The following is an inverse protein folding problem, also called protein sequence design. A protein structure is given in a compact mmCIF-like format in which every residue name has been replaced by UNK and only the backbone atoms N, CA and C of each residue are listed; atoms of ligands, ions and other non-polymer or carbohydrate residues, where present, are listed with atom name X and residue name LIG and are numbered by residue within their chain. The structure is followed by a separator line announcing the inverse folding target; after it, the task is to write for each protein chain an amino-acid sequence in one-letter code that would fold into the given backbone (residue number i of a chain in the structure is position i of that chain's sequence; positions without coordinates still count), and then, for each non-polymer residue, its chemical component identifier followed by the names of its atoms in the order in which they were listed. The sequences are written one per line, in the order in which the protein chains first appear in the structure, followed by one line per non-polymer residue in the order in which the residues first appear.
data_IF_746443075183
#
_entry.id   IF_746443075183
#
_cell.length_a   1.000
_cell.length_b   1.000
_cell.length_c   1.000
_cell.angle_alpha   90.00
_cell.angle_beta   90.00
_cell.angle_gamma   90.00
#
_symmetry.space_group_name_H-M   'P 1'
#
loop_
_entity.id
_entity.type
_entity.pdbx_description
1 polymer ?
#
# COMPACT_ATOMS: atom_id res chain seq x y z
N UNK A 1 59.60 -0.29 1.53
CA UNK A 1 58.86 0.14 0.44
C UNK A 1 57.79 -1.53 0.77
N UNK A 2 57.34 -2.69 1.09
CA UNK A 2 56.72 -3.70 0.96
C UNK A 2 55.26 -3.71 2.29
N UNK A 3 55.81 -3.58 3.35
CA UNK A 3 55.32 -2.92 4.97
C UNK A 3 54.17 -1.54 4.70
N UNK A 4 54.94 -0.54 3.81
CA UNK A 4 53.80 0.92 3.26
C UNK A 4 52.90 0.15 2.66
N UNK A 5 52.94 -0.65 1.16
CA UNK A 5 52.10 -1.17 0.52
C UNK A 5 51.11 -1.98 0.92
N UNK A 6 51.03 -3.07 2.13
CA UNK A 6 50.34 -3.83 2.77
C UNK A 6 49.79 -2.62 3.79
N UNK A 7 49.97 -1.71 4.34
CA UNK A 7 49.10 -0.66 5.09
C UNK A 7 48.27 0.23 4.12
N UNK A 8 48.53 0.51 3.23
CA UNK A 8 47.75 0.91 1.83
C UNK A 8 46.42 0.15 1.73
N UNK A 9 47.05 -1.09 0.98
CA UNK A 9 45.85 -2.32 0.80
C UNK A 9 45.01 -2.00 1.39
N UNK A 10 45.79 -1.90 3.01
CA UNK A 10 44.64 -2.84 4.20
C UNK A 10 43.49 -1.30 4.67
N UNK A 11 44.18 -0.43 4.23
CA UNK A 11 43.38 0.88 4.20
C UNK A 11 42.20 1.11 3.45
N UNK A 12 42.83 0.78 2.07
CA UNK A 12 41.45 0.91 0.76
C UNK A 12 40.63 -0.26 1.02
N UNK A 13 41.04 -1.33 1.61
CA UNK A 13 39.69 -2.30 1.69
C UNK A 13 38.82 -1.79 2.74
N UNK A 14 39.05 -1.05 4.13
CA UNK A 14 38.80 -0.66 5.57
C UNK A 14 37.36 0.92 4.79
N UNK A 15 38.02 1.53 3.48
CA UNK A 15 37.27 2.56 2.73
C UNK A 15 36.35 1.93 2.12
N UNK A 16 36.47 1.20 1.27
CA UNK A 16 35.58 0.19 0.28
C UNK A 16 34.68 -0.24 1.43
N UNK A 17 34.75 -0.84 2.57
CA UNK A 17 33.84 -1.21 3.60
C UNK A 17 32.60 0.01 3.94
N UNK A 18 33.02 1.03 3.89
CA UNK A 18 32.64 2.35 4.56
C UNK A 18 31.25 2.79 3.28
N UNK A 19 32.08 2.87 1.99
CA UNK A 19 31.37 3.44 1.04
C UNK A 19 29.91 2.39 0.63
N UNK A 20 29.82 1.01 1.09
CA UNK A 20 28.70 0.17 1.46
C UNK A 20 27.91 0.96 2.29
N UNK A 21 26.92 1.62 1.85
CA UNK A 21 25.89 2.38 2.60
C UNK A 21 25.20 1.44 3.66
N UNK A 22 25.35 1.52 4.93
CA UNK A 22 24.92 0.96 5.64
C UNK A 22 23.63 0.87 6.10
N UNK A 23 22.37 0.93 4.78
CA UNK A 23 21.41 0.84 4.95
C UNK A 23 21.34 0.05 4.15
N UNK A 24 21.95 -0.49 3.44
CA UNK A 24 21.65 -1.48 1.99
C UNK A 24 21.86 -2.75 2.60
N UNK A 25 22.20 -3.62 3.82
CA UNK A 25 22.48 -4.60 3.46
C UNK A 25 22.32 -6.11 4.02
N UNK A 26 20.68 -5.69 4.99
CA UNK A 26 19.93 -6.39 5.76
C UNK A 26 18.61 -5.89 5.51
N UNK A 27 18.05 -6.61 5.30
CA UNK A 27 16.95 -6.69 5.21
C UNK A 27 16.55 -7.10 6.61
N UNK A 28 16.32 -6.41 7.68
CA UNK A 28 15.53 -7.25 8.85
C UNK A 28 14.71 -7.88 8.79
N UNK A 29 15.08 -9.10 9.70
CA UNK A 29 14.01 -10.30 9.40
C UNK A 29 12.33 -9.59 9.74
N UNK A 30 12.03 -8.56 11.06
CA UNK A 30 10.89 -8.17 10.97
C UNK A 30 10.39 -7.13 9.69
N UNK A 31 11.35 -6.44 9.01
CA UNK A 31 10.69 -5.80 7.83
C UNK A 31 10.14 -6.93 6.54
N UNK A 32 10.98 -7.85 6.35
CA UNK A 32 10.50 -9.26 5.73
C UNK A 32 9.32 -9.72 6.31
N UNK A 33 8.99 -9.99 7.26
CA UNK A 33 7.91 -10.75 7.86
C UNK A 33 6.55 -9.64 7.77
N UNK A 34 7.03 -7.83 7.95
CA UNK A 34 5.98 -7.09 7.77
C UNK A 34 5.26 -6.86 6.47
N UNK A 35 6.13 -7.16 5.20
CA UNK A 35 5.71 -7.16 4.08
C UNK A 35 4.85 -8.59 3.40
N UNK A 36 5.21 -9.42 4.18
CA UNK A 36 4.77 -11.03 4.17
C UNK A 36 3.27 -11.15 4.15
N UNK A 37 3.25 -10.20 5.97
CA UNK A 37 2.14 -10.05 6.53
C UNK A 37 0.64 -8.96 5.64
N UNK A 38 1.97 -8.00 5.26
CA UNK A 38 0.75 -6.68 4.35
C UNK A 38 0.43 -7.62 3.02
N UNK A 39 1.44 -8.37 2.36
CA UNK A 39 0.75 -9.03 1.30
C UNK A 39 -0.10 -10.08 1.61
N UNK A 40 0.19 -10.93 2.66
CA UNK A 40 -1.06 -11.92 2.88
C UNK A 40 -2.55 -10.88 2.89
N UNK A 41 -2.64 -9.75 3.81
CA UNK A 41 -3.89 -8.88 4.06
C UNK A 41 -4.32 -8.63 2.86
N UNK A 42 -4.03 -8.27 1.88
CA UNK A 42 -4.11 -7.81 0.47
C UNK A 42 -4.84 -9.02 -0.49
N UNK A 43 -3.87 -10.02 -0.10
CA UNK A 43 -4.21 -11.53 -0.91
C UNK A 43 -5.70 -12.25 -0.49
N UNK A 44 -5.82 -12.48 1.06
CA UNK A 44 -7.04 -12.31 1.82
C UNK A 44 -8.13 -11.61 1.41
N UNK A 45 -7.90 -9.87 1.65
CA UNK A 45 -8.71 -9.13 1.02
C UNK A 45 -9.74 -9.03 -0.40
N UNK A 46 -8.40 -9.50 -1.35
CA UNK A 46 -9.11 -9.88 -2.40
C UNK A 46 -9.60 -10.74 -2.98
N UNK A 47 -9.67 -12.24 -2.44
CA UNK A 47 -10.31 -12.99 -2.07
C UNK A 47 -11.86 -12.77 -1.87
N UNK A 48 -11.64 -12.14 -0.48
CA UNK A 48 -13.21 -11.50 -0.10
C UNK A 48 -13.85 -11.18 -1.07
N UNK A 49 -13.39 -9.94 -1.89
CA UNK A 49 -13.63 -9.21 -2.82
C UNK A 49 -14.22 -10.28 -4.32
N UNK A 50 -13.38 -12.01 -4.50
CA UNK A 50 -13.57 -12.73 -5.69
C UNK A 50 -13.01 -12.04 -6.78
N UNK A 51 -11.36 -11.49 -6.55
CA UNK A 51 -10.31 -10.45 -7.45
C UNK A 51 -9.26 -11.82 -7.31
N UNK A 52 -9.20 -12.48 -8.05
CA UNK A 52 -8.20 -13.26 -8.62
C UNK A 52 -6.44 -12.93 -8.53
N UNK A 53 -5.89 -13.42 -7.85
CA UNK A 53 -4.05 -12.93 -7.05
C UNK A 53 -3.15 -13.93 -7.64
N UNK A 54 -3.48 -14.99 -8.18
CA UNK A 54 -2.64 -15.82 -8.80
C UNK A 54 -1.73 -15.16 -9.77
N UNK A 55 -0.51 -15.56 -10.03
CA UNK A 55 0.08 -14.63 -11.07
C UNK A 55 0.27 -13.01 -11.37
N UNK A 56 -0.72 -12.12 -10.17
CA UNK A 56 0.12 -11.28 -9.89
C UNK A 56 0.56 -10.59 -9.14
N UNK A 57 1.23 -9.31 -9.53
CA UNK A 57 2.13 -8.08 -8.32
C UNK A 57 1.13 -7.43 -7.30
N UNK A 58 1.26 -7.66 -6.21
CA UNK A 58 0.94 -7.09 -4.83
C UNK A 58 0.64 -5.29 -5.27
N UNK A 59 1.20 -4.80 -6.22
CA UNK A 59 0.13 -3.46 -6.70
C UNK A 59 -0.68 -3.54 -7.51
N UNK A 60 -0.59 -4.65 -8.12
CA UNK A 60 -1.79 -4.87 -9.17
C UNK A 60 -3.14 -5.42 -8.07
N UNK A 61 -3.04 -6.47 -7.33
CA UNK A 61 -4.08 -6.36 -6.64
C UNK A 61 -5.08 -5.34 -5.54
N UNK A 62 -3.80 -4.72 -5.23
CA UNK A 62 -4.04 -3.30 -4.59
C UNK A 62 -4.88 -2.20 -5.22
N UNK A 63 -4.50 -2.67 -6.40
CA UNK A 63 -5.02 -1.39 -7.87
C UNK A 63 -6.19 -1.87 -7.76
N UNK A 64 -6.76 -3.45 -8.16
CA UNK A 64 -8.20 -3.66 -8.37
C UNK A 64 -8.81 -3.82 -6.79
N UNK A 65 -8.41 -4.23 -5.75
CA UNK A 65 -8.56 -3.61 -4.66
C UNK A 65 -9.84 -2.61 -4.10
N UNK A 66 -9.00 -1.68 -4.98
CA UNK A 66 -9.14 -0.03 -4.35
C UNK A 66 -10.35 0.20 -5.35
N UNK A 67 -10.29 -0.39 -6.39
CA UNK A 67 -11.11 -0.13 -7.69
C UNK A 67 -12.98 -0.76 -7.28
N UNK A 68 -12.58 -1.99 -6.49
CA UNK A 68 -13.92 -2.73 -6.09
C UNK A 68 -14.40 -1.74 -4.73
N UNK A 69 -13.40 -1.27 -4.21
CA UNK A 69 -13.98 -0.73 -2.69
C UNK A 69 -14.49 0.68 -3.60
N UNK A 70 -13.85 1.56 -3.96
CA UNK A 70 -14.06 2.55 -4.37
C UNK A 70 -16.01 2.43 -5.31
N UNK A 71 -15.60 1.30 -5.69
CA UNK A 71 -17.18 1.21 -6.43
C UNK A 71 -18.58 0.86 -5.38
N UNK A 72 -18.16 0.01 -3.93
CA UNK A 72 -19.00 -0.29 -2.65
C UNK A 72 -19.23 0.73 -2.39
N UNK A 73 -17.97 1.46 -2.43
CA UNK A 73 -18.26 2.93 -1.45
C UNK A 73 -19.37 3.81 -2.09
N UNK A 74 -19.17 3.44 -3.57
CA UNK A 74 -20.33 4.41 -3.84
C UNK A 74 -21.73 4.13 -4.06
N UNK A 75 -21.74 2.86 -4.31
CA UNK A 75 -23.11 2.02 -4.01
C UNK A 75 -23.79 2.37 -3.11
N UNK A 76 -23.03 2.06 -1.64
CA UNK A 76 -23.36 2.66 -0.69
C UNK A 76 -24.00 3.51 -0.40
N UNK A 77 -22.98 4.96 -0.51
CA UNK A 77 -23.62 6.02 -0.29
C UNK A 77 -24.69 6.36 -1.15
N UNK A 78 -25.11 5.72 -2.54
CA UNK A 78 -26.09 6.21 -3.17
C UNK A 78 -27.02 5.50 -2.26
N UNK A 79 -27.05 4.44 -2.05
CA UNK A 79 -28.64 3.39 -1.08
C UNK A 79 -28.89 3.99 -0.30
N UNK A 80 -27.44 5.07 0.65
CA UNK A 80 -28.22 5.64 1.89
C UNK A 80 -29.05 7.10 1.48
N UNK A 81 -28.33 7.54 0.49
CA UNK A 81 -28.66 8.82 -0.19
C UNK A 81 -29.94 9.14 -0.53
N UNK A 82 -30.43 7.43 -0.93
CA UNK A 82 -32.44 7.14 -2.10
C UNK A 82 -32.93 7.02 -0.30
N UNK A 83 -32.32 6.06 0.82
CA UNK A 83 -33.01 6.10 1.63
C UNK A 83 -33.38 7.35 2.58
N UNK A 84 -32.52 7.90 2.76
CA UNK A 84 -32.83 9.50 3.08
C UNK A 84 -33.19 10.36 2.44
N UNK A 85 -34.36 10.11 1.46
CA UNK A 85 -34.58 11.28 0.01
C UNK A 85 -33.86 12.12 -0.48
N UNK A 86 -32.23 11.93 -0.59
CA UNK A 86 -31.66 13.31 -1.14
C UNK A 86 -31.07 12.92 -2.73
N UNK A 87 -31.23 14.03 -3.28
CA UNK A 87 -31.44 14.15 -4.27
C UNK A 87 -29.84 13.57 -4.72
N UNK A 88 -29.98 12.50 -5.99
CA UNK A 88 -28.62 12.15 -6.16
C UNK A 88 -28.17 12.61 -7.76
N UNK A 89 -28.99 12.76 -8.48
CA UNK A 89 -28.57 13.47 -9.81
C UNK A 89 -27.82 14.60 -9.87
N UNK A 90 -27.08 14.56 -10.69
CA UNK A 90 -25.82 16.02 -10.88
C UNK A 90 -25.04 16.10 -10.09
N UNK A 91 -24.74 15.52 -8.98
CA UNK A 91 -24.16 15.27 -7.74
C UNK A 91 -23.00 14.47 -7.78
N UNK A 92 -21.57 15.20 -7.18
CA UNK A 92 -20.26 14.37 -7.14
C UNK A 92 -20.21 13.23 -6.05
N UNK A 93 -19.61 12.55 -5.91
CA UNK A 93 -19.34 11.76 -5.11
C UNK A 93 -19.19 12.27 -3.79
N UNK A 94 -18.11 13.11 -3.61
CA UNK A 94 -17.56 14.14 -2.29
C UNK A 94 -19.13 14.63 -2.08
N UNK A 95 -20.21 15.29 -2.77
CA UNK A 95 -21.19 16.06 -2.50
C UNK A 95 -21.94 15.42 -1.74
N UNK A 96 -22.02 14.26 -2.61
CA UNK A 96 -23.55 12.88 -2.02
C UNK A 96 -22.93 12.27 -0.65
N UNK A 97 -21.33 12.45 -0.36
CA UNK A 97 -21.15 11.57 1.04
C UNK A 97 -21.14 12.80 1.95
N UNK A 98 -20.90 14.16 1.22
CA UNK A 98 -21.46 15.37 2.45
C UNK A 98 -22.94 15.25 2.80
N UNK A 99 -23.67 15.34 2.05
CA UNK A 99 -25.31 15.04 2.46
C UNK A 99 -25.82 14.22 3.05
N UNK A 100 -25.15 13.07 2.95
CA UNK A 100 -25.16 11.93 3.14
C UNK A 100 -24.91 12.14 4.72
N UNK A 101 -23.68 12.21 4.74
CA UNK A 101 -22.98 12.07 6.40
C UNK A 101 -23.78 13.41 7.04
N UNK A 102 -24.55 14.72 6.67
CA UNK A 102 -25.05 16.02 7.14
C UNK A 102 -26.33 15.62 7.47
N UNK A 103 -26.95 14.61 6.95
CA UNK A 103 -28.24 13.79 6.93
C UNK A 103 -28.52 12.71 8.14
N UNK A 104 -27.57 12.04 8.38
CA UNK A 104 -27.51 11.04 9.29
C UNK A 104 -26.87 11.41 10.68
N UNK A 105 -26.34 12.74 10.81
CA UNK A 105 -26.00 13.51 11.46
C UNK A 105 -27.14 14.06 12.30
N UNK A 106 -28.53 14.64 12.11
CA UNK A 106 -28.89 15.40 12.01
C UNK A 106 -30.35 14.65 12.66
#
# INVERSE_FOLDING_TARGET
MHKYILAIMTLLILLKAISADPVKAAKNPEQKEMQQRIEQHFRTKAEHFGIETEGKDLKEVRKEIHIVEEEKKRENVWKIAQNLRIKTEGKTMDELIKDVRKKVKK
#
